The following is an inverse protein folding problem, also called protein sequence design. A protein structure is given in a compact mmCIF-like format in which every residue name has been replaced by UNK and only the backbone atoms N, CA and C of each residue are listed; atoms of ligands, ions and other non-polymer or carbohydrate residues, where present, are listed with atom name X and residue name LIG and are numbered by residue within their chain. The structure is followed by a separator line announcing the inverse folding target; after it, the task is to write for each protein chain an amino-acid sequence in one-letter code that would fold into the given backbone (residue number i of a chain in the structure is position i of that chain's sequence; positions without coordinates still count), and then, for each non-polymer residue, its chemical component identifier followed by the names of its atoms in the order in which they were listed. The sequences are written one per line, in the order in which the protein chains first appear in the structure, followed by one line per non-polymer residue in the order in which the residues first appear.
data_IF_337635758608
#
_entry.id   IF_337635758608
#
_cell.length_a   1.000
_cell.length_b   1.000
_cell.length_c   1.000
_cell.angle_alpha   90.00
_cell.angle_beta   90.00
_cell.angle_gamma   90.00
#
_symmetry.space_group_name_H-M   'P 1'
#
loop_
_entity.id
_entity.type
_entity.pdbx_description
1 polymer ?
#
# COMPACT_ATOMS: atom_id res chain seq x y z
N UNK A 1 -9.08 40.52 31.22
CA UNK A 1 -8.90 41.75 31.86
C UNK A 1 -8.13 42.78 30.66
N UNK A 2 -8.87 44.02 31.12
CA UNK A 2 -8.93 44.84 29.60
C UNK A 2 -7.96 45.70 28.76
N UNK A 3 -7.74 45.45 27.74
CA UNK A 3 -7.11 46.59 26.77
C UNK A 3 -7.56 48.29 26.97
N UNK A 4 -6.78 48.77 26.37
CA UNK A 4 -5.41 49.16 24.90
C UNK A 4 -4.60 50.31 25.43
N UNK A 5 -3.86 50.17 24.48
CA UNK A 5 -3.27 52.05 23.71
C UNK A 5 -1.78 52.63 24.12
N UNK A 6 -1.11 52.72 23.32
CA UNK A 6 -1.44 53.86 22.60
C UNK A 6 -0.52 54.36 21.26
N UNK A 7 -0.35 54.57 19.90
CA UNK A 7 0.03 54.93 19.18
C UNK A 7 0.21 56.59 19.12
N UNK A 8 1.47 56.63 18.46
CA UNK A 8 1.68 58.17 18.43
C UNK A 8 2.66 58.16 17.36
N UNK A 9 2.69 58.47 15.63
CA UNK A 9 3.47 58.98 14.88
C UNK A 9 2.43 60.67 14.60
N UNK A 10 3.22 61.68 15.08
CA UNK A 10 3.03 62.75 14.17
C UNK A 10 3.95 63.59 13.52
N UNK A 11 4.12 64.37 12.41
CA UNK A 11 5.40 64.74 11.97
C UNK A 11 5.29 66.31 11.72
N UNK A 12 6.33 66.89 11.82
CA UNK A 12 6.46 68.70 11.21
C UNK A 12 5.47 69.77 11.35
N UNK A 13 5.97 70.81 11.75
CA UNK A 13 5.89 72.11 11.22
C UNK A 13 6.43 73.65 11.21
N UNK A 14 7.28 73.99 10.49
CA UNK A 14 8.01 75.27 10.13
C UNK A 14 7.16 76.65 11.33
N UNK A 15 8.44 77.75 11.72
CA UNK A 15 8.04 78.81 11.78
C UNK A 15 9.21 79.54 12.20
N UNK A 16 10.24 79.97 12.13
CA UNK A 16 10.50 81.34 11.08
C UNK A 16 10.73 82.92 11.88
N UNK A 17 12.31 83.34 11.77
CA UNK A 17 12.61 84.63 12.34
C UNK A 17 13.84 85.24 11.64
N UNK A 18 13.57 86.47 11.24
CA UNK A 18 13.89 87.14 9.85
C UNK A 18 15.18 87.94 10.19
N UNK A 19 16.40 88.11 9.14
CA UNK A 19 16.95 88.89 8.31
C UNK A 19 17.42 90.03 9.18
N UNK A 20 18.40 90.65 9.15
CA UNK A 20 19.28 92.32 9.22
C UNK A 20 20.68 92.40 8.29
N UNK A 21 20.36 93.00 7.51
CA UNK A 21 21.40 93.67 5.96
C UNK A 21 22.47 94.67 6.79
N UNK A 22 23.33 94.81 6.11
CA UNK A 22 24.40 96.05 5.65
C UNK A 22 25.68 95.55 5.09
N UNK A 23 25.85 95.61 4.15
CA UNK A 23 26.34 97.22 3.41
C UNK A 23 26.83 96.90 2.13
N UNK A 24 26.69 98.07 1.03
CA UNK A 24 27.56 97.63 0.03
C UNK A 24 28.75 98.14 -0.65
N UNK A 25 29.04 97.90 -1.54
CA UNK A 25 30.25 98.33 -2.15
C UNK A 25 31.09 97.62 -3.76
N UNK A 26 30.50 97.67 -4.65
CA UNK A 26 31.21 98.27 -5.88
C UNK A 26 31.76 97.10 -7.06
N UNK A 27 30.99 96.74 -7.88
CA UNK A 27 32.15 95.48 -8.88
C UNK A 27 33.20 96.09 -9.96
N UNK A 28 33.90 95.47 -10.67
CA UNK A 28 34.49 95.44 -11.69
C UNK A 28 34.76 94.15 -12.18
N UNK A 29 34.52 93.80 -13.55
CA UNK A 29 34.81 92.54 -14.31
C UNK A 29 36.45 91.38 -14.36
N UNK A 30 36.80 90.72 -14.05
CA UNK A 30 37.18 89.59 -14.87
C UNK A 30 38.82 89.78 -14.58
N UNK A 31 39.73 88.88 -15.37
CA UNK A 31 39.50 87.22 -15.15
C UNK A 31 39.67 86.25 -14.07
N UNK A 32 39.40 85.36 -14.25
CA UNK A 32 39.68 83.68 -13.67
C UNK A 32 41.43 83.63 -14.16
N UNK A 33 42.03 83.01 -12.95
CA UNK A 33 43.03 82.11 -13.31
C UNK A 33 43.21 80.66 -12.07
N UNK A 34 42.36 79.48 -12.64
CA UNK A 34 42.70 78.21 -12.04
C UNK A 34 43.00 77.97 -10.77
N UNK A 35 41.32 77.98 -9.85
CA UNK A 35 41.80 77.77 -8.46
C UNK A 35 41.88 75.70 -8.41
N UNK A 36 42.84 75.96 -8.17
CA UNK A 36 43.60 74.64 -7.85
C UNK A 36 42.23 74.31 -6.48
N UNK A 37 41.47 72.49 -7.20
CA UNK A 37 40.46 71.82 -6.58
C UNK A 37 41.58 71.24 -5.91
N UNK A 38 41.54 70.91 -4.53
CA UNK A 38 41.90 70.28 -3.73
C UNK A 38 42.11 68.76 -3.04
N UNK A 39 40.50 68.53 -3.81
CA UNK A 39 40.45 66.97 -3.55
C UNK A 39 41.02 66.09 -4.80
N UNK A 40 40.82 66.61 -5.94
CA UNK A 40 41.19 65.95 -6.70
C UNK A 40 40.52 65.87 -8.22
N UNK A 41 40.70 65.38 -9.21
CA UNK A 41 39.02 65.34 -10.46
C UNK A 41 38.18 64.04 -10.07
N UNK A 42 37.36 64.22 -10.32
CA UNK A 42 36.17 63.53 -10.32
C UNK A 42 35.40 63.71 -11.79
N UNK A 43 35.65 62.92 -12.25
CA UNK A 43 34.89 63.16 -14.09
C UNK A 43 33.32 62.54 -14.29
N UNK A 44 32.77 62.07 -13.00
CA UNK A 44 31.79 61.58 -13.50
C UNK A 44 30.26 61.71 -12.43
N UNK A 45 31.05 62.46 -11.73
CA UNK A 45 30.52 63.41 -10.28
C UNK A 45 29.91 62.38 -9.03
N UNK A 46 30.14 61.33 -9.31
CA UNK A 46 29.74 60.22 -7.84
C UNK A 46 30.15 60.06 -6.41
N UNK A 47 31.15 60.92 -6.81
CA UNK A 47 31.92 61.26 -5.38
C UNK A 47 33.42 60.62 -4.76
N UNK A 48 33.41 59.21 -5.91
CA UNK A 48 34.78 58.93 -5.71
C UNK A 48 35.74 59.75 -6.62
N UNK A 49 37.28 59.54 -6.88
CA UNK A 49 37.97 60.58 -7.34
C UNK A 49 38.26 59.88 -8.16
N UNK A 50 39.11 60.12 -9.86
CA UNK A 50 39.82 59.83 -10.76
C UNK A 50 41.17 59.11 -10.41
N UNK A 51 41.38 59.23 -9.31
CA UNK A 51 42.79 58.24 -9.27
C UNK A 51 42.61 57.17 -7.94
N UNK A 52 41.59 57.16 -7.12
CA UNK A 52 40.51 56.25 -6.59
C UNK A 52 40.26 55.46 -7.76
N UNK A 53 39.39 55.57 -8.41
CA UNK A 53 38.82 54.81 -9.17
C UNK A 53 39.77 53.87 -10.27
N UNK A 54 41.01 54.27 -10.52
CA UNK A 54 42.54 53.63 -10.91
C UNK A 54 43.00 53.27 -10.16
N UNK A 55 42.85 53.20 -8.94
CA UNK A 55 43.01 52.01 -7.50
C UNK A 55 42.32 50.66 -7.88
N UNK A 56 40.80 50.93 -8.03
CA UNK A 56 40.00 50.21 -7.67
C UNK A 56 39.42 49.29 -8.89
N UNK A 57 39.95 49.52 -9.89
CA UNK A 57 39.72 49.02 -11.72
C UNK A 57 38.53 49.67 -11.93
N UNK A 58 37.69 51.09 -11.22
CA UNK A 58 37.06 51.35 -11.85
C UNK A 58 36.83 52.18 -12.88
N UNK A 59 36.16 52.69 -13.92
CA UNK A 59 35.77 53.14 -15.23
C UNK A 59 35.62 54.78 -14.35
N UNK A 60 36.68 56.08 -14.60
CA UNK A 60 36.64 57.49 -14.24
C UNK A 60 35.33 57.85 -15.11
N UNK A 61 34.63 57.72 -15.70
CA UNK A 61 33.74 58.63 -16.66
C UNK A 61 32.39 57.78 -16.49
N UNK A 62 32.33 56.67 -15.55
CA UNK A 62 30.92 55.89 -15.48
C UNK A 62 30.92 55.96 -13.51
N UNK A 63 29.82 56.55 -13.37
CA UNK A 63 29.46 56.71 -11.67
C UNK A 63 28.96 55.03 -11.43
N UNK A 64 28.93 53.82 -12.30
CA UNK A 64 28.59 52.77 -12.15
C UNK A 64 28.79 51.86 -13.44
N UNK A 65 30.37 51.54 -12.98
CA UNK A 65 31.36 50.94 -14.15
C UNK A 65 30.42 49.41 -14.42
N UNK A 66 30.13 48.19 -13.90
CA UNK A 66 29.47 47.38 -14.94
C UNK A 66 28.36 47.29 -15.33
N UNK A 67 27.17 48.71 -14.96
CA UNK A 67 26.00 49.30 -15.38
C UNK A 67 25.01 47.91 -14.48
N UNK A 68 25.17 47.20 -13.68
CA UNK A 68 24.68 46.85 -12.78
C UNK A 68 23.20 47.63 -12.34
N UNK A 69 23.35 48.80 -12.18
CA UNK A 69 22.39 50.07 -10.91
C UNK A 69 22.97 49.94 -9.47
N UNK A 70 24.29 49.58 -8.97
CA UNK A 70 24.88 50.58 -7.89
C UNK A 70 25.79 50.91 -8.55
N UNK A 71 26.17 52.06 -7.42
CA UNK A 71 26.99 53.44 -7.93
C UNK A 71 29.03 52.51 -7.38
N UNK A 72 30.02 52.35 -8.24
CA UNK A 72 31.12 52.41 -7.88
C UNK A 72 31.40 52.42 -6.31
N UNK A 73 31.53 53.75 -5.30
CA UNK A 73 31.14 54.12 -3.74
C UNK A 73 30.61 53.17 -2.97
N UNK A 74 30.05 53.03 -3.49
CA UNK A 74 28.50 52.30 -2.57
C UNK A 74 28.97 50.86 -2.84
N UNK A 75 29.42 49.81 -3.56
CA UNK A 75 29.95 48.63 -3.82
C UNK A 75 31.13 48.45 -3.24
N UNK A 76 32.38 49.70 -3.43
CA UNK A 76 33.26 49.68 -2.78
C UNK A 76 32.99 49.67 -0.95
N UNK A 77 32.50 50.24 -0.52
CA UNK A 77 31.92 50.28 0.73
C UNK A 77 31.28 49.13 1.57
N UNK A 78 30.52 48.36 0.30
CA UNK A 78 30.11 47.67 0.44
C UNK A 78 30.75 46.06 0.47
N UNK A 79 30.25 44.86 0.20
CA UNK A 79 30.59 43.28 -0.31
C UNK A 79 30.71 43.16 -1.36
N UNK A 80 29.69 43.60 -2.61
CA UNK A 80 30.01 43.41 -4.20
C UNK A 80 31.72 44.00 -4.84
N UNK A 81 31.77 43.76 -5.82
CA UNK A 81 32.63 43.96 -6.75
C UNK A 81 32.42 44.99 -7.76
N UNK A 82 32.65 46.33 -7.84
CA UNK A 82 32.28 47.19 -8.57
C UNK A 82 32.75 46.86 -9.98
N UNK A 83 33.53 46.10 -10.60
CA UNK A 83 33.27 45.69 -11.85
C UNK A 83 32.78 44.16 -12.45
N UNK A 84 32.06 43.91 -11.38
CA UNK A 84 31.31 42.24 -11.66
C UNK A 84 29.50 42.74 -11.70
N UNK A 85 28.68 42.69 -12.88
CA UNK A 85 27.37 42.95 -12.53
C UNK A 85 26.63 41.90 -11.29
N UNK A 86 27.72 40.63 -11.25
CA UNK A 86 27.19 39.64 -10.52
C UNK A 86 28.28 38.62 -10.20
N UNK A 87 28.62 39.07 -8.99
CA UNK A 87 29.96 39.28 -8.07
C UNK A 87 30.81 37.63 -7.55
N UNK A 88 29.51 36.86 -7.84
CA UNK A 88 29.80 35.54 -7.24
C UNK A 88 29.71 34.53 -8.58
N UNK A 89 29.29 34.87 -9.62
CA UNK A 89 28.65 34.40 -10.78
C UNK A 89 27.97 33.17 -10.95
N UNK A 90 26.69 33.27 -10.27
CA UNK A 90 25.66 31.95 -9.52
C UNK A 90 24.39 32.12 -10.79
N UNK A 91 24.51 33.94 -11.26
CA UNK A 91 23.35 33.80 -12.27
C UNK A 91 22.36 34.99 -11.67
N UNK A 92 21.93 35.71 -10.31
CA UNK A 92 21.54 36.52 -9.70
C UNK A 92 22.37 37.53 -10.24
N UNK A 93 21.90 39.32 -10.09
CA UNK A 93 22.73 40.14 -10.02
C UNK A 93 23.06 40.72 -8.51
N UNK A 94 23.92 41.66 -8.71
CA UNK A 94 23.89 42.04 -7.05
C UNK A 94 23.44 43.15 -6.62
N UNK A 95 22.54 43.56 -7.45
CA UNK A 95 21.04 44.54 -6.72
C UNK A 95 20.04 43.67 -6.56
N UNK A 96 20.19 42.46 -6.82
CA UNK A 96 18.60 41.46 -6.78
C UNK A 96 19.04 40.35 -5.72
N UNK A 97 20.17 40.12 -5.65
CA UNK A 97 20.59 39.56 -4.04
C UNK A 97 20.08 40.52 -3.22
N UNK A 98 20.63 42.06 -2.96
CA UNK A 98 21.24 42.53 -2.12
C UNK A 98 19.18 42.95 -1.58
N UNK A 99 18.61 42.78 -2.58
CA UNK A 99 16.84 42.88 -2.75
C UNK A 99 16.35 41.65 -1.99
N UNK A 100 16.56 40.56 -2.52
CA UNK A 100 16.35 39.70 -1.90
C UNK A 100 16.87 39.17 -0.89
N UNK A 101 17.80 39.57 -0.06
CA UNK A 101 18.77 39.42 1.07
C UNK A 101 19.41 38.45 0.92
N UNK A 102 20.41 37.74 0.13
CA UNK A 102 21.01 36.76 -0.15
C UNK A 102 22.19 37.46 -0.06
N UNK A 103 23.51 36.72 0.36
CA UNK A 103 25.02 37.12 0.09
C UNK A 103 25.68 37.05 -1.27
N UNK A 104 25.78 38.22 -1.95
CA UNK A 104 26.49 38.82 -3.26
C UNK A 104 27.79 37.69 -3.70
N UNK A 105 27.90 37.40 -2.32
CA UNK A 105 29.73 36.54 -2.50
C UNK A 105 29.41 35.16 -2.45
N UNK A 106 28.39 34.62 -2.05
CA UNK A 106 28.36 33.40 -1.91
C UNK A 106 27.19 33.16 -2.92
N UNK A 107 27.69 32.07 -4.19
CA UNK A 107 26.71 31.93 -5.02
C UNK A 107 25.34 30.36 -4.26
N UNK A 108 25.62 30.20 -3.21
CA UNK A 108 24.67 29.48 -2.65
C UNK A 108 24.26 29.98 -1.46
N UNK A 109 23.35 30.63 -1.03
CA UNK A 109 23.31 31.70 0.47
C UNK A 109 23.07 30.56 1.77
N UNK A 110 22.21 29.61 1.41
CA UNK A 110 21.53 28.54 2.44
C UNK A 110 22.11 27.20 2.35
N UNK A 111 22.91 26.93 1.41
CA UNK A 111 24.12 25.91 1.14
C UNK A 111 23.22 24.41 1.02
N UNK A 112 22.28 24.57 0.61
CA UNK A 112 21.35 23.46 0.20
C UNK A 112 22.07 22.70 -1.48
N UNK A 113 22.68 23.29 -2.08
CA UNK A 113 23.58 23.07 -3.27
C UNK A 113 22.97 23.22 -4.52
N UNK A 114 21.60 23.84 -4.70
CA UNK A 114 21.22 24.85 -5.57
C UNK A 114 21.62 26.28 -5.35
N UNK A 115 21.77 27.18 -6.40
CA UNK A 115 22.21 28.59 -6.26
C UNK A 115 21.45 29.51 -6.20
N UNK A 116 21.54 31.01 -5.59
CA UNK A 116 20.56 31.87 -5.55
C UNK A 116 19.65 32.38 -6.61
N UNK A 117 20.50 32.26 -8.16
CA UNK A 117 19.98 32.54 -9.18
C UNK A 117 19.59 31.66 -10.07
N UNK A 118 19.60 30.54 -9.56
CA UNK A 118 19.17 28.81 -9.86
C UNK A 118 17.62 28.66 -9.15
N UNK A 119 17.39 29.48 -7.79
CA UNK A 119 16.18 29.28 -7.18
C UNK A 119 15.55 30.44 -7.38
N UNK A 120 15.96 31.74 -7.64
CA UNK A 120 15.29 32.74 -8.16
C UNK A 120 14.90 32.33 -9.65
N UNK A 121 15.31 31.56 -10.64
CA UNK A 121 14.75 31.21 -11.58
C UNK A 121 13.66 29.70 -11.51
N UNK A 122 13.75 28.75 -10.73
CA UNK A 122 12.77 27.77 -10.28
C UNK A 122 11.41 28.39 -9.63
N UNK A 123 11.86 29.40 -8.38
CA UNK A 123 10.38 29.30 -7.36
C UNK A 123 10.94 29.50 -6.65
N UNK A 124 11.72 29.09 -5.61
CA UNK A 124 12.11 28.68 -4.67
C UNK A 124 13.02 29.50 -3.77
N UNK A 125 13.17 29.84 -2.50
CA UNK A 125 13.17 30.73 -1.24
C UNK A 125 15.11 30.60 -1.21
N UNK A 126 15.98 31.46 -1.85
CA UNK A 126 17.50 31.32 -1.85
C UNK A 126 17.77 31.85 -0.41
N UNK A 127 17.19 31.18 0.67
CA UNK A 127 17.52 31.39 2.46
C UNK A 127 17.08 30.58 2.90
N UNK A 128 16.51 29.30 2.61
CA UNK A 128 15.56 28.10 2.86
C UNK A 128 16.01 27.16 2.25
N UNK A 129 16.59 26.21 2.99
CA UNK A 129 17.33 25.16 2.00
C UNK A 129 16.49 23.87 2.32
N UNK A 130 14.88 24.00 2.58
CA UNK A 130 13.41 23.68 1.72
C UNK A 130 12.55 24.49 2.11
N UNK A 131 11.65 24.85 1.05
CA UNK A 131 11.24 25.90 0.54
C UNK A 131 10.02 25.76 1.15
N UNK A 132 9.62 24.57 0.96
CA UNK A 132 7.86 23.91 1.33
C UNK A 132 7.76 23.72 2.46
N UNK A 133 8.53 23.39 3.09
CA UNK A 133 8.92 22.49 4.88
C UNK A 133 8.23 21.40 5.50
N UNK A 134 8.63 20.18 3.87
CA UNK A 134 8.38 18.56 4.08
C UNK A 134 9.88 17.99 4.97
N UNK A 135 11.42 18.61 4.71
CA UNK A 135 12.59 18.24 5.15
C UNK A 135 12.85 17.39 4.08
N UNK A 136 12.33 17.74 2.88
CA UNK A 136 13.24 17.52 1.78
C UNK A 136 14.03 18.44 1.38
N UNK A 137 15.48 19.19 1.53
CA UNK A 137 15.99 19.99 0.29
C UNK A 137 15.54 20.28 -0.92
N UNK A 138 15.21 21.07 -1.57
CA UNK A 138 14.86 21.87 -2.70
C UNK A 138 15.91 21.34 -4.33
N UNK A 139 16.87 20.99 -3.69
CA UNK A 139 18.27 20.49 -4.51
C UNK A 139 18.02 18.58 -4.99
N UNK A 140 17.77 18.38 -3.67
CA UNK A 140 17.24 16.78 -3.98
C UNK A 140 15.88 16.73 -4.73
N UNK A 141 14.62 17.18 -4.09
CA UNK A 141 13.46 17.73 -4.82
C UNK A 141 13.32 18.03 -6.55
N UNK A 142 15.01 18.39 -6.72
CA UNK A 142 14.79 18.80 -8.27
C UNK A 142 15.35 17.68 -8.55
N UNK A 143 16.43 16.59 -7.95
CA UNK A 143 16.99 15.79 -8.48
C UNK A 143 16.07 14.59 -8.31
N UNK A 144 14.87 14.31 -7.64
CA UNK A 144 13.96 13.20 -8.08
C UNK A 144 12.64 13.55 -7.84
N UNK A 145 12.41 14.92 -8.99
CA UNK A 145 11.75 15.67 -9.93
C UNK A 145 10.45 16.23 -9.18
N UNK A 146 10.25 15.83 -7.95
CA UNK A 146 9.19 16.42 -6.76
C UNK A 146 9.16 17.90 -6.97
N UNK A 147 7.87 18.73 -6.54
CA UNK A 147 7.75 20.10 -6.33
C UNK A 147 8.25 20.48 -5.57
N UNK A 148 9.33 21.51 -5.22
CA UNK A 148 9.58 22.00 -3.84
C UNK A 148 9.13 23.21 -3.69
N UNK A 149 7.91 23.33 -3.90
CA UNK A 149 6.89 24.48 -3.81
C UNK A 149 5.66 23.27 -2.71
N UNK A 150 5.83 22.16 -2.96
CA UNK A 150 4.65 21.70 -2.13
C UNK A 150 4.88 20.17 -1.71
N UNK A 151 4.54 19.94 -0.54
CA UNK A 151 5.13 19.38 0.45
C UNK A 151 4.84 17.74 0.17
N UNK A 152 3.85 17.62 -0.67
CA UNK A 152 2.96 16.47 -0.97
C UNK A 152 2.83 16.69 -2.97
N UNK A 153 3.92 16.05 -3.48
CA UNK A 153 3.46 16.00 -5.23
C UNK A 153 2.76 15.32 -5.89
N UNK A 154 2.39 14.36 -5.73
CA UNK A 154 1.39 13.84 -6.06
C UNK A 154 -0.16 14.00 -5.42
N UNK A 155 -0.34 14.36 -4.72
CA UNK A 155 -1.75 14.71 -3.74
C UNK A 155 -2.27 13.79 -3.37
N UNK A 156 -1.25 12.57 -2.33
CA UNK A 156 -2.00 11.34 -1.82
C UNK A 156 -2.18 11.94 -0.62
N UNK A 157 -1.39 12.91 0.29
CA UNK A 157 -1.55 13.10 1.39
C UNK A 157 -0.39 12.77 2.16
N UNK A 158 0.30 11.95 1.58
CA UNK A 158 1.69 11.48 2.50
C UNK A 158 2.81 12.57 1.74
N UNK A 159 3.86 12.98 2.73
CA UNK A 159 4.98 13.61 2.31
C UNK A 159 6.32 13.41 1.34
N UNK A 160 7.03 13.97 0.48
CA UNK A 160 7.45 13.47 -0.25
C UNK A 160 9.57 12.92 0.11
N UNK A 161 9.06 13.22 1.46
CA UNK A 161 10.45 13.16 2.44
C UNK A 161 9.93 11.73 2.83
N UNK A 162 8.67 11.29 3.55
CA UNK A 162 8.58 10.16 4.07
C UNK A 162 8.43 9.37 3.14
N UNK A 163 8.03 9.49 1.56
CA UNK A 163 7.64 8.26 0.27
C UNK A 163 9.06 7.71 0.42
N UNK A 164 9.83 8.86 0.50
CA UNK A 164 11.43 8.42 -0.55
C UNK A 164 12.31 7.75 0.86
N UNK A 165 12.07 8.32 2.11
CA UNK A 165 12.31 7.68 3.68
C UNK A 165 12.14 6.03 3.41
N UNK A 166 10.70 5.46 3.11
CA UNK A 166 10.08 4.43 3.30
C UNK A 166 10.57 3.38 1.52
N UNK A 167 10.70 4.39 0.40
CA UNK A 167 11.12 3.78 -0.64
C UNK A 167 9.80 3.76 -1.52
N UNK A 168 8.70 4.20 -1.25
CA UNK A 168 7.52 4.68 -2.03
C UNK A 168 7.73 5.78 -3.64
N UNK A 169 7.18 6.14 -4.35
CA UNK A 169 7.70 7.06 -5.83
C UNK A 169 6.55 8.41 -5.25
N UNK A 170 7.30 9.20 -5.02
CA UNK A 170 6.74 10.85 -4.41
C UNK A 170 5.74 11.76 -5.75
N UNK A 171 5.52 10.89 -6.57
CA UNK A 171 5.21 11.50 -7.93
C UNK A 171 3.97 10.15 -8.33
N UNK A 172 3.28 9.29 -7.67
CA UNK A 172 2.49 8.22 -7.81
C UNK A 172 1.83 7.66 -6.65
N UNK A 173 0.22 8.52 -6.76
CA UNK A 173 -0.04 7.92 -5.81
C UNK A 173 -0.56 6.52 -5.00
N UNK A 174 -0.06 5.89 -5.89
CA UNK A 174 -0.05 4.13 -5.55
C UNK A 174 1.40 4.03 -6.22
N UNK A 175 2.50 3.52 -5.72
CA UNK A 175 3.68 3.11 -6.06
C UNK A 175 3.55 1.99 -6.95
N UNK A 176 2.68 1.02 -6.76
CA UNK A 176 2.69 -0.38 -7.19
C UNK A 176 1.67 -0.42 -8.39
N UNK A 177 0.91 0.15 -8.74
CA UNK A 177 -0.22 0.20 -9.26
C UNK A 177 -0.94 -1.08 -9.40
N UNK A 178 -1.72 -1.12 -8.45
CA UNK A 178 -2.45 -2.07 -7.77
C UNK A 178 -4.09 -1.95 -7.69
N UNK A 179 -4.18 -0.66 -7.50
CA UNK A 179 -5.34 0.09 -7.48
C UNK A 179 -6.07 0.61 -5.85
N UNK A 180 -4.57 0.53 -5.01
CA UNK A 180 -5.09 1.04 -3.41
C UNK A 180 -4.01 2.48 -3.47
N UNK A 181 -4.09 3.52 -2.70
CA UNK A 181 -3.18 4.17 -2.88
C UNK A 181 -2.12 4.04 -1.87
N UNK A 182 -0.90 4.69 -1.39
CA UNK A 182 0.16 4.29 -0.55
C UNK A 182 -0.60 4.49 0.78
N UNK A 183 -1.25 5.69 1.34
CA UNK A 183 -1.97 5.51 3.15
C UNK A 183 -2.80 5.16 2.85
N UNK A 184 -3.86 4.43 1.59
CA UNK A 184 -4.81 3.59 2.29
C UNK A 184 -4.15 2.38 2.45
N UNK A 185 -2.74 1.76 2.18
CA UNK A 185 -2.68 0.53 2.17
C UNK A 185 -1.99 0.70 3.27
N UNK A 186 -1.05 1.53 3.61
CA UNK A 186 -0.42 1.92 5.41
C UNK A 186 -1.47 1.74 6.29
N UNK A 187 -2.98 2.30 5.98
CA UNK A 187 -3.89 2.10 6.84
C UNK A 187 -4.55 1.26 6.99
N UNK A 188 -4.32 -0.04 6.54
CA UNK A 188 -4.84 -1.36 5.42
C UNK A 188 -4.23 -2.31 5.96
N UNK A 189 -3.00 -2.42 6.10
CA UNK A 189 -1.93 -3.15 6.79
C UNK A 189 -1.27 -3.78 5.45
N UNK A 190 -1.56 -3.18 4.66
CA UNK A 190 -0.83 -3.91 3.14
C UNK A 190 0.95 -3.22 3.43
N UNK A 191 1.58 -3.64 1.94
CA UNK A 191 2.73 -2.90 1.90
C UNK A 191 2.82 -2.55 0.36
N UNK A 192 3.26 -0.88 0.60
CA UNK A 192 2.77 -0.06 -0.69
C UNK A 192 3.62 -0.81 -2.17
N UNK A 193 4.47 -1.16 -1.66
CA UNK A 193 5.95 -1.71 -2.47
C UNK A 193 5.55 -2.87 -3.25
N UNK A 194 4.47 -3.74 -2.65
CA UNK A 194 3.62 -5.02 -3.61
C UNK A 194 2.34 -5.17 -3.33
N UNK A 195 1.86 -5.31 -4.87
CA UNK A 195 0.46 -5.23 -5.66
C UNK A 195 -0.03 -6.39 -5.06
N UNK A 196 0.63 -7.18 -4.30
CA UNK A 196 -0.22 -8.90 -4.00
C UNK A 196 0.87 -9.12 -2.41
N UNK A 197 0.21 -8.46 -1.13
CA UNK A 197 0.78 -8.42 -0.08
C UNK A 197 1.66 -9.78 0.30
N UNK A 198 0.32 -10.77 0.18
CA UNK A 198 0.26 -12.01 0.98
C UNK A 198 0.69 -13.46 -0.22
N UNK A 199 1.13 -12.88 -1.41
CA UNK A 199 1.80 -13.28 -2.54
C UNK A 199 0.69 -14.41 -2.57
N UNK A 200 -0.80 -14.45 -2.67
CA UNK A 200 -1.55 -15.61 -3.31
C UNK A 200 -2.18 -15.24 -4.96
N UNK A 201 -2.26 -14.73 -5.21
CA UNK A 201 -1.98 -14.56 -6.94
C UNK A 201 -3.30 -13.25 -7.29
N UNK A 202 -4.06 -12.48 -6.20
CA UNK A 202 -5.09 -11.77 -6.19
C UNK A 202 -4.22 -10.04 -5.78
N UNK A 203 -4.53 -9.08 -6.19
CA UNK A 203 -3.88 -7.78 -6.08
C UNK A 203 -4.60 -7.58 -4.85
N UNK A 204 -4.40 -6.27 -4.02
CA UNK A 204 -4.73 -5.80 -2.76
C UNK A 204 -6.05 -4.92 -3.22
N UNK A 205 -5.54 -4.41 -3.76
CA UNK A 205 -6.74 -3.35 -4.71
C UNK A 205 -7.64 -4.28 -4.85
N UNK A 206 -7.66 -5.49 -5.69
CA UNK A 206 -8.46 -6.10 -6.60
C UNK A 206 -9.08 -7.13 -5.19
N UNK A 207 -8.51 -7.35 -4.12
CA UNK A 207 -8.53 -8.11 -3.12
C UNK A 207 -10.17 -6.87 -2.12
N UNK A 208 -9.83 -5.95 -1.94
CA UNK A 208 -10.60 -4.92 -1.49
C UNK A 208 -11.50 -5.22 -2.28
N UNK A 209 -12.13 -4.87 -3.08
CA UNK A 209 -13.16 -4.28 -4.32
C UNK A 209 -13.61 -5.73 -4.13
N UNK A 210 -12.83 -6.58 -4.39
CA UNK A 210 -13.84 -7.92 -4.14
C UNK A 210 -14.63 -8.54 -2.49
N UNK A 211 -13.83 -7.28 -1.64
CA UNK A 211 -14.40 -7.72 0.20
C UNK A 211 -13.25 -8.99 0.79
N UNK A 212 -12.01 -9.52 -0.02
CA UNK A 212 -11.10 -10.19 0.57
C UNK A 212 -10.28 -9.69 1.55
N UNK A 213 -9.65 -10.41 2.54
CA UNK A 213 -8.48 -9.81 3.45
C UNK A 213 -7.14 -9.76 2.94
N UNK A 214 -6.62 -8.53 2.37
CA UNK A 214 -4.97 -8.28 1.47
C UNK A 214 -4.01 -9.02 2.00
N UNK A 215 -4.75 -9.13 3.42
CA UNK A 215 -3.41 -10.04 4.29
C UNK A 215 -3.10 -11.68 4.12
N UNK A 216 -4.19 -11.80 4.04
CA UNK A 216 -4.88 -13.41 4.43
C UNK A 216 -4.78 -13.86 2.96
N UNK A 217 -4.00 -15.16 2.72
CA UNK A 217 -4.26 -15.56 1.24
C UNK A 217 -5.14 -16.69 1.30
N UNK A 218 -6.08 -16.39 2.17
CA UNK A 218 -7.79 -17.85 2.13
C UNK A 218 -8.16 -17.36 3.16
N UNK A 219 -9.12 -16.06 2.62
CA UNK A 219 -9.95 -14.99 3.09
C UNK A 219 -11.20 -16.15 4.37
N UNK A 220 -11.59 -17.39 3.82
CA UNK A 220 -12.50 -18.10 4.10
C UNK A 220 -12.01 -19.10 4.79
N UNK A 221 -10.62 -19.54 4.77
CA UNK A 221 -10.10 -20.53 5.21
C UNK A 221 -10.63 -22.27 5.24
N UNK A 222 -10.77 -22.18 3.92
CA UNK A 222 -11.43 -23.90 3.36
C UNK A 222 -9.88 -24.30 2.60
N UNK A 223 -8.69 -23.49 2.57
CA UNK A 223 -7.68 -23.94 1.96
C UNK A 223 -7.68 -24.03 0.32
N UNK A 224 -8.47 -22.85 -0.13
CA UNK A 224 -8.06 -22.29 -1.66
C UNK A 224 -7.56 -20.93 -1.42
N UNK A 225 -6.62 -20.69 -2.15
CA UNK A 225 -6.28 -19.04 -2.20
C UNK A 225 -7.21 -18.17 -2.62
N UNK A 226 -7.65 -17.47 -2.26
CA UNK A 226 -8.36 -16.21 -2.97
C UNK A 226 -8.42 -15.71 -4.46
N UNK A 227 -6.80 -15.89 -4.93
CA UNK A 227 -5.94 -15.84 -6.14
C UNK A 227 -6.58 -17.23 -7.00
N UNK A 228 -6.74 -17.81 -6.55
CA UNK A 228 -6.82 -19.67 -6.96
C UNK A 228 -8.45 -19.77 -7.59
N UNK A 229 -9.03 -19.23 -6.50
CA UNK A 229 -10.85 -19.09 -6.54
C UNK A 229 -11.69 -18.26 -8.20
N UNK A 230 -10.71 -17.18 -7.21
CA UNK A 230 -10.98 -15.88 -8.59
C UNK A 230 -10.82 -16.32 -10.24
N UNK A 231 -9.05 -17.13 -10.20
CA UNK A 231 -9.09 -17.68 -11.49
C UNK A 231 -9.52 -18.84 -11.95
N UNK A 232 -10.74 -19.67 -11.20
CA UNK A 232 -11.16 -20.61 -11.14
C UNK A 232 -10.13 -21.55 -11.50
N UNK A 233 -9.20 -21.95 -10.89
CA UNK A 233 -8.15 -22.80 -10.90
C UNK A 233 -7.39 -22.60 -10.16
N UNK A 234 -6.61 -23.96 -9.37
CA UNK A 234 -5.42 -23.64 -8.46
C UNK A 234 -4.15 -23.71 -9.39
N UNK A 235 -3.05 -23.45 -8.80
CA UNK A 235 -1.39 -23.30 -9.22
C UNK A 235 -0.95 -24.80 -10.31
N UNK A 236 -1.75 -25.72 -9.94
CA UNK A 236 -1.25 -27.16 -10.83
C UNK A 236 -2.24 -27.40 -11.97
N UNK A 237 -3.39 -26.29 -11.53
CA UNK A 237 -4.71 -26.38 -12.84
C UNK A 237 -5.45 -27.30 -12.87
N UNK A 238 -5.36 -27.44 -11.26
CA UNK A 238 -7.03 -28.15 -11.11
C UNK A 238 -8.36 -27.66 -11.12
N UNK A 239 -9.41 -27.87 -11.46
CA UNK A 239 -10.28 -26.66 -12.17
C UNK A 239 -10.82 -26.71 -10.36
N UNK A 240 -11.61 -25.55 -10.38
CA UNK A 240 -12.32 -24.90 -9.12
C UNK A 240 -13.43 -24.41 -9.56
N UNK A 241 -14.19 -24.89 -10.40
CA UNK A 241 -15.85 -24.64 -10.61
C UNK A 241 -16.59 -23.57 -9.57
N UNK A 242 -17.10 -22.47 -9.48
CA UNK A 242 -17.61 -21.78 -8.67
C UNK A 242 -17.13 -22.22 -7.39
N UNK A 243 -15.94 -21.80 -7.72
CA UNK A 243 -15.80 -21.39 -6.08
C UNK A 243 -15.98 -19.93 -5.69
N UNK A 244 -15.87 -19.58 -4.62
CA UNK A 244 -16.13 -18.08 -4.02
C UNK A 244 -15.32 -18.13 -2.64
N UNK A 245 -14.26 -16.87 -2.79
CA UNK A 245 -13.19 -16.56 -1.62
C UNK A 245 -13.65 -16.43 -0.54
N UNK A 246 -15.10 -15.60 -0.91
CA UNK A 246 -15.70 -15.70 0.57
C UNK A 246 -16.89 -16.38 1.59
N UNK A 247 -16.65 -18.12 1.10
CA UNK A 247 -17.91 -18.73 1.35
C UNK A 247 -16.77 -20.22 1.20
N UNK A 248 -16.42 -20.95 2.45
CA UNK A 248 -16.08 -22.16 2.31
C UNK A 248 -16.26 -22.86 1.07
N UNK A 249 -15.21 -23.54 0.17
CA UNK A 249 -15.94 -24.21 -0.60
C UNK A 249 -15.18 -26.19 -0.05
N UNK A 250 -15.62 -27.00 -0.18
CA UNK A 250 -15.51 -28.25 -0.17
C UNK A 250 -15.95 -29.45 -1.49
N UNK A 251 -14.58 -29.25 -2.12
CA UNK A 251 -14.29 -29.80 -3.43
C UNK A 251 -13.93 -31.75 -3.18
N UNK A 252 -15.40 -32.32 -3.86
CA UNK A 252 -14.76 -33.42 -3.42
C UNK A 252 -14.99 -34.51 -4.98
N UNK A 253 -14.39 -35.26 -5.18
CA UNK A 253 -14.36 -36.76 -6.00
C UNK A 253 -14.76 -37.96 -5.70
N UNK A 254 -16.06 -38.19 -6.18
CA UNK A 254 -16.69 -39.33 -5.67
C UNK A 254 -16.19 -40.78 -7.04
N UNK A 255 -15.32 -41.54 -6.41
CA UNK A 255 -15.02 -42.90 -6.99
C UNK A 255 -16.30 -43.57 -6.70
N UNK A 256 -16.73 -44.17 -7.93
CA UNK A 256 -18.05 -45.13 -8.00
C UNK A 256 -17.11 -46.51 -8.50
N UNK A 257 -17.68 -47.63 -8.13
CA UNK A 257 -17.36 -48.52 -8.64
C UNK A 257 -18.21 -49.30 -9.54
N UNK A 258 -18.06 -50.06 -10.69
CA UNK A 258 -18.81 -50.36 -12.01
C UNK A 258 -19.85 -51.06 -11.02
N UNK A 259 -19.44 -51.82 -10.49
CA UNK A 259 -20.47 -52.55 -9.46
C UNK A 259 -20.96 -52.44 -8.29
N UNK A 260 -21.73 -52.07 -7.53
CA UNK A 260 -22.38 -51.56 -6.49
C UNK A 260 -23.55 -50.65 -6.79
N UNK A 261 -24.19 -50.51 -5.29
CA UNK A 261 -25.17 -49.20 -5.44
C UNK A 261 -24.52 -48.28 -5.67
N UNK A 262 -25.44 -47.41 -6.19
CA UNK A 262 -24.64 -45.63 -6.56
C UNK A 262 -25.82 -44.72 -5.94
N UNK A 263 -24.85 -43.52 -5.26
CA UNK A 263 -25.80 -42.55 -5.00
C UNK A 263 -26.48 -42.44 -6.24
N UNK A 264 -28.14 -41.74 -5.55
CA UNK A 264 -29.06 -41.93 -6.42
C UNK A 264 -28.74 -39.70 -6.34
N UNK A 265 -29.06 -38.94 -7.56
CA UNK A 265 -29.27 -37.57 -7.45
C UNK A 265 -29.73 -37.12 -6.23
N UNK A 266 -30.90 -37.50 -5.31
CA UNK A 266 -31.68 -37.51 -4.56
C UNK A 266 -30.82 -37.06 -3.52
N UNK A 267 -30.24 -38.09 -3.41
CA UNK A 267 -29.10 -38.41 -2.24
C UNK A 267 -27.61 -37.16 -2.23
N UNK A 268 -27.06 -37.01 -3.76
CA UNK A 268 -26.38 -35.92 -3.49
C UNK A 268 -26.87 -34.20 -3.40
N UNK A 269 -27.79 -34.25 -3.94
CA UNK A 269 -29.13 -33.03 -3.68
C UNK A 269 -29.10 -33.02 -2.09
N UNK A 270 -29.06 -33.71 -1.52
CA UNK A 270 -29.39 -34.10 -0.38
C UNK A 270 -28.05 -33.57 1.22
N UNK A 271 -26.73 -34.17 0.57
CA UNK A 271 -25.69 -33.93 0.75
C UNK A 271 -25.35 -32.41 0.68
N UNK A 272 -25.50 -32.12 -0.72
CA UNK A 272 -25.42 -30.62 -0.65
C UNK A 272 -25.98 -29.37 -0.26
N UNK A 273 -26.67 -29.82 0.53
CA UNK A 273 -27.85 -29.25 1.00
C UNK A 273 -27.36 -29.36 2.48
N UNK A 274 -27.05 -29.84 2.72
CA UNK A 274 -27.17 -30.15 4.34
C UNK A 274 -25.70 -29.91 4.62
N UNK A 275 -24.74 -29.34 3.91
CA UNK A 275 -23.29 -28.40 3.79
C UNK A 275 -23.34 -27.34 4.11
N UNK A 276 -24.56 -26.94 2.90
CA UNK A 276 -25.11 -25.61 2.81
C UNK A 276 -25.59 -24.89 3.77
N UNK A 277 -26.55 -25.97 4.70
CA UNK A 277 -27.18 -25.04 6.29
C UNK A 277 -26.09 -25.63 7.52
N UNK A 278 -24.68 -25.99 7.33
CA UNK A 278 -24.12 -25.71 8.39
C UNK A 278 -23.79 -24.64 9.23
N UNK A 279 -23.39 -24.33 10.32
CA UNK A 279 -23.35 -23.55 11.81
C UNK A 279 -22.61 -22.71 11.21
N UNK A 280 -21.70 -22.71 10.37
CA UNK A 280 -19.81 -22.14 9.82
C UNK A 280 -19.96 -20.96 9.40
N UNK A 281 -19.89 -19.43 9.94
CA UNK A 281 -19.58 -18.64 9.33
C UNK A 281 -18.80 -18.28 8.22
N UNK A 282 -19.26 -17.04 7.46
CA UNK A 282 -18.45 -16.95 6.19
C UNK A 282 -17.99 -15.54 6.11
N UNK A 283 -16.80 -15.13 5.47
CA UNK A 283 -16.93 -13.76 5.27
C UNK A 283 -17.73 -12.82 5.09
N UNK A 284 -18.48 -13.22 3.99
CA UNK A 284 -19.80 -12.54 3.03
C UNK A 284 -21.09 -12.46 4.85
N UNK A 285 -20.81 -12.86 5.45
CA UNK A 285 -21.64 -12.70 6.87
C UNK A 285 -23.27 -13.68 6.48
N UNK A 286 -22.66 -15.01 5.34
CA UNK A 286 -23.56 -16.22 5.29
C UNK A 286 -23.38 -17.16 6.07
N UNK A 287 -23.52 -18.04 6.36
CA UNK A 287 -23.45 -19.48 6.77
C UNK A 287 -23.28 -20.67 6.45
N UNK A 288 -22.32 -21.98 6.03
CA UNK A 288 -22.36 -23.25 5.77
C UNK A 288 -21.27 -23.06 4.32
N UNK A 289 -21.09 -24.52 4.41
CA UNK A 289 -19.89 -24.90 3.03
C UNK A 289 -20.76 -25.00 1.95
N UNK A 290 -19.91 -25.15 0.92
CA UNK A 290 -20.36 -25.64 -0.84
C UNK A 290 -19.47 -26.64 -1.06
N UNK A 291 -20.45 -27.49 -1.54
CA UNK A 291 -19.66 -28.90 -1.87
C UNK A 291 -19.78 -29.08 -3.38
N UNK A 292 -19.03 -29.09 -3.83
CA UNK A 292 -18.52 -29.39 -5.17
C UNK A 292 -17.96 -30.44 -5.45
N UNK A 293 -19.35 -31.67 -6.06
CA UNK A 293 -19.27 -33.14 -6.28
C UNK A 293 -18.48 -33.34 -7.68
N UNK A 294 -17.61 -33.84 -7.99
CA UNK A 294 -17.16 -33.89 -9.23
C UNK A 294 -17.14 -35.71 -9.00
N UNK A 295 -17.45 -36.66 -10.30
CA UNK A 295 -17.67 -37.98 -10.40
C UNK A 295 -16.76 -38.71 -11.41
N UNK A 296 -15.66 -39.93 -11.01
CA UNK A 296 -15.32 -40.51 -12.05
C UNK A 296 -15.83 -41.85 -11.34
N UNK A 297 -16.06 -43.00 -12.91
CA UNK A 297 -16.05 -43.91 -12.96
C UNK A 297 -14.95 -44.75 -12.95
N UNK A 298 -14.52 -46.03 -11.78
CA UNK A 298 -13.72 -46.34 -11.83
C UNK A 298 -13.67 -48.27 -12.37
N UNK A 299 -12.98 -48.60 -13.05
CA UNK A 299 -13.06 -50.60 -13.43
C UNK A 299 -12.16 -50.92 -12.71
N UNK A 300 -12.93 -51.13 -11.33
CA UNK A 300 -12.03 -51.67 -10.18
C UNK A 300 -12.37 -52.39 -9.35
N UNK A 301 -11.76 -53.55 -8.57
CA UNK A 301 -11.77 -53.82 -7.08
C UNK A 301 -11.54 -52.69 -5.96
N UNK A 302 -12.29 -52.89 -5.40
CA UNK A 302 -11.78 -51.40 -4.02
C UNK A 302 -10.83 -52.04 -3.73
N UNK A 303 -9.55 -51.27 -3.48
CA UNK A 303 -8.19 -51.96 -2.60
C UNK A 303 -8.42 -51.71 -1.45
N UNK A 304 -8.99 -52.88 -1.07
CA UNK A 304 -8.76 -53.14 0.81
C UNK A 304 -7.33 -53.04 1.46
N UNK A 305 -6.95 -52.19 1.47
CA UNK A 305 -5.46 -51.87 2.39
C UNK A 305 -5.88 -52.48 3.54
N UNK A 306 -4.66 -53.05 4.17
CA UNK A 306 -4.73 -53.47 5.71
C UNK A 306 -3.72 -52.95 6.46
N UNK A 307 -3.67 -52.28 7.86
CA UNK A 307 -2.54 -51.99 8.85
C UNK A 307 -1.81 -50.66 8.64
N UNK A 308 -0.88 -50.59 9.05
CA UNK A 308 0.41 -49.95 8.85
C UNK A 308 0.23 -48.84 7.26
N UNK A 309 -0.20 -49.07 6.12
CA UNK A 309 -0.48 -48.94 4.80
C UNK A 309 -1.30 -47.94 4.33
N UNK A 310 -1.86 -46.66 5.59
CA UNK A 310 -3.09 -46.46 5.39
C UNK A 310 -2.35 -44.92 4.46
N UNK A 311 -0.76 -44.68 4.52
CA UNK A 311 -0.75 -43.59 3.89
C UNK A 311 -0.20 -44.44 2.40
N UNK A 312 0.15 -45.37 2.01
CA UNK A 312 0.43 -45.70 0.77
C UNK A 312 -1.02 -46.15 -0.14
N UNK A 313 -2.06 -46.34 0.34
CA UNK A 313 -3.67 -46.20 0.02
C UNK A 313 -3.93 -44.13 -0.62
N UNK A 314 -3.64 -43.96 0.62
CA UNK A 314 -3.98 -42.61 0.25
C UNK A 314 -3.06 -41.78 -1.04
N UNK A 315 -1.66 -41.81 -1.19
CA UNK A 315 -0.77 -41.72 -2.45
C UNK A 315 -1.27 -42.98 -3.39
N UNK A 316 -1.64 -44.14 -3.18
CA UNK A 316 -2.19 -44.78 -4.19
C UNK A 316 -3.39 -44.46 -5.03
N UNK A 317 -4.50 -44.04 -4.09
CA UNK A 317 -5.60 -42.97 -4.88
C UNK A 317 -5.35 -41.53 -5.47
N UNK A 318 -5.16 -41.06 -4.73
CA UNK A 318 -5.05 -39.74 -5.09
C UNK A 318 -3.98 -39.57 -6.08
N UNK A 319 -2.76 -40.24 -6.57
CA UNK A 319 -1.76 -40.50 -7.63
C UNK A 319 -2.72 -41.03 -8.84
N UNK A 320 -3.58 -41.67 -8.60
CA UNK A 320 -4.12 -42.97 -9.91
C UNK A 320 -5.41 -42.02 -10.28
N UNK A 321 -5.97 -41.05 -9.73
CA UNK A 321 -7.43 -40.63 -9.54
C UNK A 321 -7.74 -39.06 -9.56
N UNK A 322 -6.86 -38.55 -8.73
CA UNK A 322 -7.39 -36.89 -8.76
C UNK A 322 -6.33 -36.39 -9.31
N UNK A 323 -4.58 -36.91 -10.11
CA UNK A 323 -4.13 -36.43 -10.57
C UNK A 323 -3.64 -34.75 -10.25
N UNK A 324 -3.82 -33.70 -11.35
CA UNK A 324 -3.52 -32.69 -10.91
C UNK A 324 -4.17 -31.62 -10.11
N UNK A 325 -5.12 -32.84 -9.34
CA UNK A 325 -6.57 -32.49 -8.24
C UNK A 325 -6.04 -33.09 -7.20
N UNK A 326 -4.89 -33.34 -6.77
CA UNK A 326 -4.30 -34.05 -6.01
C UNK A 326 -3.31 -32.69 -4.86
N UNK A 327 -4.50 -32.26 -3.96
CA UNK A 327 -4.50 -30.90 -3.35
C UNK A 327 -5.68 -30.40 -3.02
N UNK A 328 -6.52 -30.31 -3.97
CA UNK A 328 -7.51 -29.44 -3.41
C UNK A 328 -8.92 -30.19 -3.37
N UNK A 329 -8.93 -31.37 -4.00
CA UNK A 329 -10.51 -32.28 -3.77
C UNK A 329 -9.78 -33.38 -2.66
N UNK A 330 -11.37 -33.53 -2.18
CA UNK A 330 -10.52 -34.90 -1.23
C UNK A 330 -11.45 -35.89 -1.98
N UNK A 331 -10.55 -37.21 -1.84
CA UNK A 331 -11.62 -37.96 -2.51
C UNK A 331 -12.81 -38.78 -1.56
N UNK A 332 -13.92 -39.09 -1.86
CA UNK A 332 -14.94 -40.07 -1.40
C UNK A 332 -15.23 -41.26 -1.77
N UNK A 333 -14.71 -42.25 -1.45
CA UNK A 333 -15.13 -43.48 -2.12
C UNK A 333 -16.00 -44.59 -1.76
N UNK A 334 -17.23 -44.79 -2.36
CA UNK A 334 -18.20 -45.37 -2.25
C UNK A 334 -18.11 -47.02 -2.40
N UNK A 335 -18.00 -47.94 -1.11
CA UNK A 335 -17.64 -49.23 -1.11
C UNK A 335 -19.26 -49.82 -0.39
N UNK A 336 -19.84 -50.98 -1.13
CA UNK A 336 -21.00 -51.25 -0.59
C UNK A 336 -20.52 -52.72 -0.12
N UNK A 337 -19.51 -53.65 -0.42
CA UNK A 337 -19.20 -54.84 0.16
C UNK A 337 -18.32 -54.39 1.34
N UNK A 338 -18.65 -54.66 2.90
CA UNK A 338 -17.74 -54.70 3.57
C UNK A 338 -17.68 -56.35 4.82
N UNK A 339 -16.14 -56.90 4.53
CA UNK A 339 -16.14 -58.24 5.56
C UNK A 339 -15.84 -57.89 6.79
N UNK A 340 -16.37 -58.40 7.21
CA UNK A 340 -16.06 -58.12 8.84
C UNK A 340 -14.90 -58.76 9.29
N UNK A 341 -13.95 -57.73 9.92
CA UNK A 341 -12.97 -58.04 10.48
C UNK A 341 -11.55 -56.63 9.40
N UNK A 342 -12.22 -56.24 8.45
CA UNK A 342 -11.56 -54.84 7.67
C UNK A 342 -12.02 -53.88 8.31
N UNK A 343 -10.74 -52.89 8.24
CA UNK A 343 -10.91 -51.50 8.63
C UNK A 343 -11.39 -50.97 7.05
N UNK A 344 -12.43 -50.37 6.85
CA UNK A 344 -12.68 -49.67 6.11
C UNK A 344 -12.11 -48.42 6.26
N UNK A 345 -11.10 -47.48 5.80
CA UNK A 345 -9.97 -46.62 5.92
C UNK A 345 -10.03 -46.23 6.98
N UNK A 346 -9.20 -45.93 7.96
CA UNK A 346 -9.32 -44.98 9.28
C UNK A 346 -8.51 -43.73 9.13
N UNK A 347 -10.01 -42.76 9.03
CA UNK A 347 -9.47 -41.54 9.00
C UNK A 347 -8.59 -40.80 10.13
N UNK A 348 -7.07 -40.48 9.86
CA UNK A 348 -6.31 -39.90 10.78
C UNK A 348 -6.18 -38.21 10.51
N UNK A 349 -7.37 -37.78 10.97
CA UNK A 349 -6.95 -36.07 11.16
C UNK A 349 -7.14 -35.76 9.80
N UNK A 350 -7.94 -34.57 9.60
CA UNK A 350 -8.64 -34.36 8.06
C UNK A 350 -7.74 -35.05 6.77
N UNK A 351 -8.26 -36.10 6.73
CA UNK A 351 -7.60 -36.98 5.28
C UNK A 351 -8.29 -36.39 4.32
N UNK A 352 -7.93 -36.49 2.58
CA UNK A 352 -8.26 -36.27 1.81
C UNK A 352 -9.25 -37.29 1.29
N UNK A 353 -9.05 -38.44 2.01
CA UNK A 353 -9.68 -39.98 1.13
C UNK A 353 -10.61 -40.32 2.34
N UNK A 354 -12.44 -40.41 2.22
CA UNK A 354 -12.95 -40.98 3.30
C UNK A 354 -13.89 -42.02 2.45
N UNK A 355 -13.55 -43.37 2.93
CA UNK A 355 -14.55 -44.90 2.59
C UNK A 355 -15.33 -45.48 3.29
N UNK A 356 -16.70 -44.97 2.13
CA UNK A 356 -18.01 -45.18 3.26
C UNK A 356 -18.32 -47.08 2.77
N UNK A 357 -18.59 -47.41 3.71
CA UNK A 357 -19.39 -48.70 3.79
C UNK A 357 -20.26 -48.86 4.58
N UNK A 358 -21.70 -49.01 4.25
CA UNK A 358 -23.00 -48.86 4.54
C UNK A 358 -22.50 -50.43 5.40
N UNK A 359 -23.19 -50.51 6.98
CA UNK A 359 -23.63 -51.83 7.41
C UNK A 359 -25.06 -52.21 6.49
N UNK A 360 -25.15 -53.17 6.35
CA UNK A 360 -26.28 -53.93 5.69
C UNK A 360 -27.74 -53.15 6.29
N UNK A 361 -28.29 -53.02 5.36
CA UNK A 361 -29.55 -52.19 5.59
C UNK A 361 -29.67 -50.81 6.42
N UNK A 362 -28.46 -49.73 6.02
CA UNK A 362 -28.10 -48.57 6.63
C UNK A 362 -27.96 -47.84 4.78
N UNK A 363 -28.64 -46.86 4.56
CA UNK A 363 -28.83 -46.13 3.47
C UNK A 363 -28.20 -44.85 4.19
N UNK A 364 -27.68 -44.07 2.34
CA UNK A 364 -26.51 -43.21 2.86
C UNK A 364 -27.27 -41.88 3.07
N UNK A 365 -28.20 -41.58 3.46
CA UNK A 365 -28.59 -40.39 3.89
C UNK A 365 -27.78 -40.16 5.34
N UNK A 366 -26.70 -41.23 5.37
CA UNK A 366 -25.15 -40.93 6.16
C UNK A 366 -24.10 -40.97 5.26
N UNK A 367 -23.57 -39.67 5.34
CA UNK A 367 -22.26 -39.42 4.71
C UNK A 367 -20.80 -39.65 6.11
N UNK A 368 -20.79 -39.95 6.19
CA UNK A 368 -19.71 -39.89 7.29
C UNK A 368 -18.25 -39.69 6.81
N UNK A 369 -17.84 -38.11 7.23
CA UNK A 369 -16.38 -37.57 7.16
C UNK A 369 -15.83 -37.61 8.50
N UNK A 370 -14.81 -37.10 8.18
CA UNK A 370 -13.26 -37.78 9.31
C UNK A 370 -13.64 -36.50 10.15
N UNK A 371 -14.07 -35.48 10.23
CA UNK A 371 -14.28 -34.24 11.19
C UNK A 371 -15.90 -34.52 12.03
N UNK A 372 -16.54 -35.45 11.34
CA UNK A 372 -17.88 -36.08 11.96
C UNK A 372 -18.20 -36.99 12.97
N UNK A 373 -17.85 -36.47 13.94
CA UNK A 373 -19.17 -36.99 14.87
C UNK A 373 -20.47 -35.89 14.37
N UNK A 374 -21.48 -36.67 13.92
CA UNK A 374 -22.49 -36.93 13.71
C UNK A 374 -22.98 -37.34 12.01
N UNK A 375 -24.47 -37.64 12.13
CA UNK A 375 -25.09 -37.89 10.80
C UNK A 375 -25.49 -36.71 10.25
N UNK A 376 -24.97 -36.68 8.39
CA UNK A 376 -25.48 -35.30 7.86
C UNK A 376 -27.03 -36.09 7.48
N UNK A 377 -28.07 -36.14 8.71
CA UNK A 377 -29.58 -36.24 7.92
C UNK A 377 -29.68 -37.20 8.39
N UNK A 378 -31.17 -37.20 8.13
CA UNK A 378 -32.48 -38.70 8.63
C UNK A 378 -31.66 -39.98 8.61
N UNK A 379 -31.57 -40.74 9.16
CA UNK A 379 -31.38 -42.12 8.74
C UNK A 379 -32.57 -42.88 8.14
N UNK A 380 -32.80 -42.91 7.13
CA UNK A 380 -33.84 -44.13 6.29
C UNK A 380 -33.27 -45.62 6.51
N UNK A 381 -33.10 -45.81 8.10
CA UNK A 381 -33.62 -47.23 8.38
C UNK A 381 -34.34 -47.74 9.44
N UNK A 382 -34.56 -49.36 9.24
CA UNK A 382 -35.34 -49.88 10.46
C UNK A 382 -34.52 -49.52 11.81
N UNK A 383 -33.71 -49.09 12.15
CA UNK A 383 -32.05 -49.16 13.10
C UNK A 383 -32.46 -47.71 13.56
N UNK A 384 -33.33 -46.66 13.10
CA UNK A 384 -33.32 -45.31 12.93
C UNK A 384 -33.99 -45.28 14.81
N UNK A 385 -33.94 -44.15 15.72
CA UNK A 385 -34.68 -43.88 16.67
C UNK A 385 -35.77 -43.52 16.17
N UNK A 386 -37.05 -43.83 17.00
CA UNK A 386 -37.79 -43.30 17.04
C UNK A 386 -38.22 -41.49 17.56
N UNK A 387 -37.34 -41.41 18.40
CA UNK A 387 -37.36 -40.06 18.73
C UNK A 387 -36.21 -38.89 18.56
N UNK A 388 -35.15 -39.69 18.11
CA UNK A 388 -33.88 -39.36 17.21
C UNK A 388 -33.62 -40.25 16.21
N UNK A 389 -34.23 -39.58 14.78
CA UNK A 389 -34.16 -39.86 13.92
C UNK A 389 -32.45 -39.92 13.18
N UNK A 390 -31.82 -39.07 13.67
CA UNK A 390 -30.10 -38.80 13.28
C UNK A 390 -29.55 -40.12 13.88
N UNK A 391 -29.52 -40.72 15.01
CA UNK A 391 -28.85 -42.14 15.63
C UNK A 391 -29.63 -43.29 15.39
N UNK A 392 -28.60 -44.43 15.37
CA UNK A 392 -29.13 -46.01 15.72
C UNK A 392 -29.39 -46.26 16.62
N UNK A 393 -29.98 -47.56 16.68
CA UNK A 393 -30.12 -48.30 18.11
C UNK A 393 -29.30 -49.10 17.98
N UNK A 394 -28.21 -49.52 17.33
CA UNK A 394 -27.02 -50.00 17.63
C UNK A 394 -25.42 -49.35 16.47
N UNK A 395 -24.69 -49.64 16.65
CA UNK A 395 -23.84 -49.82 15.81
C UNK A 395 -22.59 -48.52 16.15
N UNK A 396 -22.22 -47.72 14.85
CA UNK A 396 -21.33 -46.63 15.10
C UNK A 396 -22.08 -45.11 15.39
N UNK A 397 -23.57 -45.35 15.01
CA UNK A 397 -24.24 -44.31 15.52
C UNK A 397 -24.87 -44.27 16.07
N UNK A 398 -24.69 -45.15 17.54
CA UNK A 398 -25.41 -45.29 19.11
C UNK A 398 -25.62 -43.47 19.55
N UNK A 399 -26.47 -42.96 20.01
CA UNK A 399 -26.46 -41.47 20.40
C UNK A 399 -25.55 -41.78 21.72
N UNK A 400 -24.35 -40.80 22.40
CA UNK A 400 -23.64 -40.44 22.97
C UNK A 400 -23.60 -39.18 23.31
N UNK A 401 -25.17 -38.52 23.14
CA UNK A 401 -25.19 -36.87 23.42
C UNK A 401 -24.54 -36.02 22.48
N UNK A 402 -24.74 -36.12 21.18
CA UNK A 402 -24.27 -35.21 19.89
C UNK A 402 -25.74 -34.95 19.69
N UNK A 403 -25.31 -33.54 18.72
CA UNK A 403 -26.32 -32.80 17.91
C UNK A 403 -26.61 -33.76 16.54
N UNK A 404 -27.60 -33.31 16.03
CA UNK A 404 -27.94 -33.82 14.40
C UNK A 404 -27.16 -33.18 13.34
N UNK A 405 -26.16 -31.95 13.99
CA UNK A 405 -25.60 -31.00 13.25
C UNK A 405 -24.26 -31.28 13.85
N UNK A 406 -22.75 -30.56 13.15
CA UNK A 406 -21.92 -30.20 14.19
C UNK A 406 -21.82 -29.45 15.02
N UNK A 407 -21.39 -30.24 16.11
CA UNK A 407 -21.25 -29.50 17.65
C UNK A 407 -20.70 -28.46 17.29
N UNK A 408 -21.05 -26.80 17.96
CA UNK A 408 -20.48 -25.68 17.73
C UNK A 408 -19.04 -25.35 18.10
N UNK A 409 -18.86 -26.78 19.08
CA UNK A 409 -17.15 -26.29 19.22
C UNK A 409 -16.28 -26.67 18.12
N UNK A 410 -17.03 -27.33 17.32
CA UNK A 410 -16.42 -28.18 15.86
C UNK A 410 -16.37 -27.04 14.63
N UNK A 411 -17.91 -26.12 14.95
CA UNK A 411 -17.58 -25.53 13.63
C UNK A 411 -17.28 -24.17 14.37
N UNK A 412 -17.16 -23.66 15.62
CA UNK A 412 -15.84 -22.54 15.94
C UNK A 412 -14.55 -22.92 15.87
N UNK A 413 -14.27 -24.45 15.84
CA UNK A 413 -13.08 -25.09 15.09
C UNK A 413 -12.96 -25.35 13.70
N UNK A 414 -13.74 -25.08 12.97
CA UNK A 414 -13.70 -25.33 11.41
C UNK A 414 -13.40 -23.43 11.27
N UNK A 415 -14.17 -22.65 11.47
CA UNK A 415 -14.13 -21.13 11.85
C UNK A 415 -12.54 -20.57 11.77
N UNK A 416 -12.00 -21.46 13.04
CA UNK A 416 -10.48 -21.11 12.97
C UNK A 416 -9.63 -21.51 12.61
N UNK A 417 -9.20 -22.38 11.96
CA UNK A 417 -8.31 -23.53 11.99
C UNK A 417 -8.67 -23.87 10.20
N UNK A 418 -10.08 -23.69 9.79
CA UNK A 418 -10.03 -23.85 8.14
C UNK A 418 -10.16 -25.50 8.49
N UNK A 419 -10.21 -26.24 6.91
CA UNK A 419 -9.91 -27.39 7.22
C UNK A 419 -8.47 -28.08 7.59
N UNK A 420 -7.85 -27.61 8.36
CA UNK A 420 -6.53 -27.84 8.56
C UNK A 420 -6.29 -29.68 9.42
N UNK A 421 -5.87 -30.56 8.04
CA UNK A 421 -5.25 -31.46 8.94
C UNK A 421 -3.85 -32.01 8.56
#
# INVERSE_FOLDING_TARGET
MNWPAVLAVVLVLVSGVSAGAVGAGGGLAAPSPLELDPLGQDSDGDGLLDRHERTFDTDPTRADTDGDGLADPVELDGPTDPTLVDTDDDGLDDPAELDAGTDPTVADTDGDGLTDGQEATDGTDPLADDTDGDTLLDSREAAFGTDPLAVDSDGDSLDDDTELAVGMAPLLADTDDDGLSDPDESDGGTDPLLADTDDDGLADGEEVALGTDPTDPDTDGDRLLDGWEVAGESADGAPLPDADPLRMDLYVELLRPVEGDRLTEREEETLVRYWAEMPVQNPDGSTGIDIHVSRQTVDGEVVHVDGDADRDARDYYDERYLGNRTGEYHLAVATTEYEFGSSAAFGQAPGRVTVYAPWPGLRPDVLTHELLHNVLGRLDSPLALEDDPYHASEGFLTPTGADPHLPDSIAEQLEEDGFAG
#
